data_IF_810023057188
#
_entry.id   IF_810023057188
#
_cell.length_a   1.000
_cell.length_b   1.000
_cell.length_c   1.000
_cell.angle_alpha   90.00
_cell.angle_beta   90.00
_cell.angle_gamma   90.00
#
_symmetry.space_group_name_H-M   'P 1'
#
loop_
_entity.id
_entity.type
_entity.pdbx_description
1 polymer ?
#
# COMPACT_ATOMS: atom_id res chain seq x y z
N UNK A 1 -12.84 43.04 -42.04
CA UNK A 1 -12.38 43.25 -40.74
C UNK A 1 -10.84 43.00 -40.54
N UNK A 2 -10.02 43.79 -40.70
CA UNK A 2 -8.79 43.29 -40.08
C UNK A 2 -8.66 43.33 -38.61
N UNK A 3 -8.48 42.61 -37.81
CA UNK A 3 -8.34 41.85 -36.68
C UNK A 3 -6.81 42.45 -36.62
N UNK A 4 -6.62 43.53 -35.45
CA UNK A 4 -5.81 44.15 -35.15
C UNK A 4 -4.59 43.09 -34.81
N UNK A 5 -3.34 43.22 -35.47
CA UNK A 5 -1.94 42.21 -35.16
C UNK A 5 -1.14 41.61 -33.75
N UNK A 6 -2.01 42.98 -33.06
CA UNK A 6 -1.18 43.02 -31.56
C UNK A 6 -2.35 41.27 -31.07
N UNK A 7 -3.96 41.69 -30.87
CA UNK A 7 -4.56 40.25 -30.42
C UNK A 7 -4.02 39.08 -30.67
N UNK A 8 -3.42 39.14 -31.80
CA UNK A 8 -2.87 37.96 -32.37
C UNK A 8 -1.96 37.41 -31.27
N UNK A 9 -0.33 38.43 -31.84
CA UNK A 9 0.57 37.93 -30.31
C UNK A 9 0.20 37.57 -29.06
N UNK A 10 -0.88 38.20 -28.71
CA UNK A 10 -1.14 37.77 -26.93
C UNK A 10 -1.94 36.72 -27.01
N UNK A 11 -2.66 36.15 -27.80
CA UNK A 11 -3.36 34.80 -27.93
C UNK A 11 -2.66 33.60 -27.94
N UNK A 12 -1.20 34.10 -28.85
CA UNK A 12 -0.09 33.11 -29.54
C UNK A 12 0.85 32.81 -27.99
N UNK A 13 1.27 34.39 -27.40
CA UNK A 13 2.19 33.80 -26.10
C UNK A 13 1.12 33.50 -24.90
N UNK A 14 -0.17 33.93 -24.65
CA UNK A 14 -1.13 33.21 -23.58
C UNK A 14 -1.11 31.51 -24.13
N UNK A 15 -0.93 31.48 -25.29
CA UNK A 15 -1.26 29.34 -25.59
C UNK A 15 -0.04 29.43 -25.41
N UNK A 16 1.51 30.14 -25.76
CA UNK A 16 2.86 29.25 -25.61
C UNK A 16 3.01 29.30 -24.01
N UNK A 17 2.40 30.32 -23.25
CA UNK A 17 3.25 30.39 -21.84
C UNK A 17 2.20 29.42 -20.90
N UNK A 18 1.25 29.17 -21.14
CA UNK A 18 -0.01 27.76 -20.68
C UNK A 18 0.71 26.11 -21.34
N UNK A 19 1.41 25.95 -22.52
CA UNK A 19 2.08 25.54 -22.62
C UNK A 19 3.64 24.99 -22.16
N UNK A 20 4.10 25.60 -21.97
CA UNK A 20 5.47 25.69 -21.46
C UNK A 20 5.05 25.60 -19.83
N UNK A 21 4.52 26.23 -18.97
CA UNK A 21 3.82 25.75 -18.09
C UNK A 21 3.48 24.20 -17.30
N UNK A 22 2.78 23.50 -18.69
CA UNK A 22 2.63 22.04 -18.33
C UNK A 22 3.43 21.16 -18.35
N UNK A 23 4.53 21.55 -19.15
CA UNK A 23 6.28 20.89 -19.34
C UNK A 23 6.71 21.40 -18.59
N UNK A 24 7.11 22.66 -18.15
CA UNK A 24 7.99 23.17 -16.65
C UNK A 24 7.28 22.55 -15.03
N UNK A 25 6.29 22.71 -15.13
CA UNK A 25 5.76 22.13 -13.66
C UNK A 25 5.31 20.99 -13.46
N UNK A 26 6.07 20.03 -13.98
CA UNK A 26 5.93 18.66 -14.53
C UNK A 26 4.77 17.54 -13.41
N UNK A 27 4.25 16.86 -13.65
CA UNK A 27 3.27 15.85 -13.51
C UNK A 27 3.48 15.06 -12.51
N UNK A 28 4.33 15.39 -11.31
CA UNK A 28 4.83 14.48 -10.61
C UNK A 28 4.46 15.34 -8.63
N UNK A 29 4.28 16.31 -8.75
CA UNK A 29 3.73 17.20 -7.60
C UNK A 29 2.25 18.22 -7.56
N UNK A 30 1.64 17.85 -6.52
CA UNK A 30 0.51 18.63 -6.41
C UNK A 30 0.21 20.35 -6.98
N UNK A 31 1.87 20.78 -7.31
CA UNK A 31 1.94 22.64 -7.39
C UNK A 31 1.94 22.11 -8.82
N UNK A 32 1.91 21.43 -9.55
CA UNK A 32 2.09 21.63 -10.90
C UNK A 32 0.36 22.00 -11.29
N UNK A 33 -0.34 21.20 -11.21
CA UNK A 33 -2.28 21.36 -11.32
C UNK A 33 -2.20 22.23 -10.66
N UNK A 34 -2.11 22.74 -9.55
CA UNK A 34 -2.53 24.35 -8.84
C UNK A 34 -2.09 25.22 -9.79
N UNK A 35 -0.46 25.28 -9.85
CA UNK A 35 -0.01 26.26 -11.25
C UNK A 35 -1.18 26.85 -11.97
N UNK A 36 -1.31 25.07 -12.79
CA UNK A 36 -2.17 25.37 -13.97
C UNK A 36 -3.47 25.45 -13.81
N UNK A 37 -4.40 25.25 -12.91
CA UNK A 37 -5.41 25.78 -12.34
C UNK A 37 -5.36 27.37 -12.10
N UNK A 38 -4.83 27.76 -11.45
CA UNK A 38 -4.65 29.43 -11.48
C UNK A 38 -4.30 29.70 -12.33
N UNK A 39 -3.31 29.74 -12.93
CA UNK A 39 -3.15 30.01 -14.73
C UNK A 39 -4.29 29.73 -15.52
N UNK A 40 -4.97 28.73 -15.37
CA UNK A 40 -6.44 28.68 -16.78
C UNK A 40 -7.25 29.89 -16.22
N UNK A 41 -7.55 30.12 -14.86
CA UNK A 41 -8.72 31.02 -14.20
C UNK A 41 -8.08 32.53 -14.63
N UNK A 42 -7.18 32.80 -14.24
CA UNK A 42 -6.32 34.29 -14.81
C UNK A 42 -6.30 34.56 -16.43
N UNK A 43 -6.12 33.55 -17.32
CA UNK A 43 -6.16 33.47 -18.62
C UNK A 43 -7.89 33.56 -18.99
N UNK A 44 -8.81 33.18 -18.57
CA UNK A 44 -9.97 32.91 -18.58
C UNK A 44 -10.27 34.42 -18.27
N UNK A 45 -10.45 34.84 -17.45
CA UNK A 45 -11.08 36.26 -17.07
C UNK A 45 -10.01 37.41 -17.60
N UNK A 46 -8.44 37.15 -18.02
CA UNK A 46 -8.04 38.27 -19.17
C UNK A 46 -8.91 38.14 -20.71
N UNK A 47 -9.18 36.88 -20.89
CA UNK A 47 -9.89 36.40 -21.83
C UNK A 47 -11.52 37.45 -22.01
N UNK A 48 -11.60 37.10 -20.69
CA UNK A 48 -13.20 37.71 -20.66
C UNK A 48 -12.89 39.41 -20.72
N UNK A 49 -12.48 39.63 -20.28
CA UNK A 49 -11.84 41.38 -19.92
C UNK A 49 -11.93 41.77 -21.41
N UNK A 50 -10.66 40.59 -22.25
CA UNK A 50 -10.24 41.85 -23.41
C UNK A 50 -11.14 41.11 -24.53
N UNK A 51 -12.77 40.58 -24.55
CA UNK A 51 -13.62 40.21 -25.76
C UNK A 51 -12.51 38.34 -26.33
N UNK A 52 -11.70 38.26 -26.11
CA UNK A 52 -11.14 37.14 -26.53
C UNK A 52 -11.87 35.75 -26.40
N UNK A 53 -12.91 35.32 -27.21
CA UNK A 53 -13.45 34.01 -26.36
C UNK A 53 -12.82 32.85 -26.84
N UNK A 54 -11.68 32.65 -27.66
CA UNK A 54 -10.98 31.78 -28.44
C UNK A 54 -10.05 31.45 -26.90
N UNK A 55 -9.47 32.07 -26.14
CA UNK A 55 -8.65 31.94 -24.79
C UNK A 55 -9.69 31.48 -24.05
N UNK A 56 -10.52 32.18 -23.94
CA UNK A 56 -12.03 31.21 -22.70
C UNK A 56 -12.05 30.05 -22.72
N UNK A 57 -12.14 29.25 -24.40
CA UNK A 57 -12.60 28.63 -24.51
C UNK A 57 -11.08 27.43 -24.35
N UNK A 58 -10.03 27.72 -24.64
CA UNK A 58 -8.73 26.81 -24.77
C UNK A 58 -8.19 26.77 -23.72
N UNK A 59 -8.78 28.01 -22.47
CA UNK A 59 -8.21 27.83 -21.04
C UNK A 59 -9.35 27.13 -19.77
N UNK A 60 -10.58 26.53 -20.83
CA UNK A 60 -11.49 25.54 -19.79
C UNK A 60 -10.99 25.04 -20.30
N UNK A 61 -10.24 23.76 -21.04
CA UNK A 61 -9.65 22.47 -21.42
C UNK A 61 -8.72 22.71 -19.86
N UNK A 62 -7.73 23.58 -20.31
CA UNK A 62 -6.47 23.61 -19.27
C UNK A 62 -7.10 23.35 -17.82
N UNK A 63 -7.82 24.36 -17.68
CA UNK A 63 -8.18 23.83 -16.32
C UNK A 63 -9.08 22.35 -15.68
N UNK A 64 -9.51 22.05 -16.75
CA UNK A 64 -10.23 20.30 -16.81
C UNK A 64 -8.89 19.54 -16.57
N UNK A 65 -8.23 19.48 -17.58
CA UNK A 65 -6.43 19.04 -17.57
C UNK A 65 -5.91 19.16 -16.39
N UNK A 66 -5.63 20.19 -15.66
CA UNK A 66 -4.78 20.52 -14.36
C UNK A 66 -5.69 19.57 -13.26
N UNK A 67 -7.40 20.08 -13.45
CA UNK A 67 -7.84 19.50 -12.21
C UNK A 67 -8.27 18.34 -12.22
N UNK A 68 -8.12 17.26 -13.36
CA UNK A 68 -8.05 15.88 -13.14
C UNK A 68 -7.04 15.56 -13.23
N UNK A 69 -5.62 16.44 -13.40
CA UNK A 69 -4.17 15.59 -12.92
C UNK A 69 -4.14 15.77 -11.16
N UNK A 70 -4.47 16.85 -10.90
CA UNK A 70 -4.40 17.39 -9.65
C UNK A 70 -5.05 16.11 -8.91
N UNK A 71 -6.60 15.94 -9.37
CA UNK A 71 -7.10 14.33 -8.50
C UNK A 71 -6.62 13.27 -8.47
N UNK A 72 -5.81 13.29 -9.66
CA UNK A 72 -4.97 11.79 -9.77
C UNK A 72 -3.99 11.65 -8.90
N UNK A 73 -3.50 13.22 -8.86
CA UNK A 73 -2.06 12.92 -7.99
C UNK A 73 -2.73 12.42 -6.49
N UNK A 74 -3.50 13.38 -5.94
CA UNK A 74 -3.94 13.14 -4.48
C UNK A 74 -4.77 11.94 -4.53
N UNK A 75 -5.26 11.37 -5.44
CA UNK A 75 -6.00 9.60 -5.62
C UNK A 75 -4.92 8.73 -5.68
N UNK A 76 -3.64 9.41 -6.18
CA UNK A 76 -2.58 8.52 -5.76
C UNK A 76 -1.28 8.51 -4.90
N UNK A 77 -1.83 9.28 -4.02
CA UNK A 77 -0.65 9.22 -2.78
C UNK A 77 -0.56 8.16 -2.05
N UNK A 78 -0.09 7.16 -2.18
CA UNK A 78 0.25 6.06 -1.19
C UNK A 78 -0.12 6.50 0.00
N UNK A 79 -0.14 7.64 1.06
CA UNK A 79 -0.50 7.71 2.43
C UNK A 79 -1.90 7.54 2.54
N UNK A 80 -2.98 8.35 1.44
CA UNK A 80 -3.62 8.06 1.36
C UNK A 80 -4.80 6.85 1.19
N UNK A 81 -3.80 6.14 -0.28
CA UNK A 81 -4.30 4.82 -0.44
C UNK A 81 -4.45 3.75 0.15
N UNK A 82 -3.30 4.11 1.17
CA UNK A 82 -3.12 3.09 2.90
C UNK A 82 -3.97 3.58 4.09
N UNK A 83 -3.99 4.65 4.21
CA UNK A 83 -5.32 4.82 5.10
C UNK A 83 -6.84 4.64 4.79
N UNK A 84 -7.10 4.58 3.21
CA UNK A 84 -7.83 4.34 2.79
C UNK A 84 -8.34 2.46 2.97
N UNK A 85 -7.42 1.60 2.23
CA UNK A 85 -7.35 0.73 1.89
C UNK A 85 -7.53 -0.32 3.56
N UNK A 86 -6.32 0.46 4.64
CA UNK A 86 -7.10 0.17 6.11
C UNK A 86 -8.19 -0.03 6.53
N UNK A 87 -9.32 1.03 6.23
CA UNK A 87 -10.36 1.38 6.35
C UNK A 87 -11.38 0.29 6.34
N UNK A 88 -11.40 0.01 4.64
CA UNK A 88 -11.84 -1.23 3.92
C UNK A 88 -11.35 -2.53 4.92
N UNK A 89 -10.06 -2.74 4.80
CA UNK A 89 -9.50 -3.66 5.72
C UNK A 89 -10.30 -4.06 7.49
N UNK A 90 -10.87 -3.36 8.04
CA UNK A 90 -11.63 -3.06 9.15
C UNK A 90 -12.77 -3.82 8.68
N UNK A 91 -13.51 -3.21 8.10
CA UNK A 91 -14.53 -3.65 7.18
C UNK A 91 -14.68 -5.12 6.93
N UNK A 92 -13.50 -5.74 6.14
CA UNK A 92 -13.38 -6.98 5.84
C UNK A 92 -13.24 -7.79 7.10
N UNK A 93 -12.89 -7.41 7.94
CA UNK A 93 -12.29 -8.01 9.52
C UNK A 93 -13.92 -8.21 10.70
N UNK A 94 -14.07 -6.47 10.23
CA UNK A 94 -16.20 -6.89 10.82
C UNK A 94 -17.04 -7.64 10.38
N UNK A 95 -16.46 -7.92 9.11
CA UNK A 95 -17.49 -8.58 7.89
C UNK A 95 -17.53 -10.49 7.92
N UNK A 96 -16.21 -10.55 8.60
CA UNK A 96 -15.73 -12.35 8.57
C UNK A 96 -16.73 -12.96 8.96
N UNK A 97 -16.21 -14.24 8.53
CA UNK A 97 -17.79 -15.26 8.24
C UNK A 97 -18.94 -15.16 7.97
N UNK A 98 -19.03 -13.62 7.62
CA UNK A 98 -20.37 -13.47 7.32
C UNK A 98 -20.83 -12.92 5.70
N UNK A 99 -19.82 -13.50 4.76
CA UNK A 99 -20.10 -13.08 3.90
C UNK A 99 -20.61 -13.71 2.50
N UNK A 100 -21.40 -12.68 1.83
CA UNK A 100 -21.88 -13.22 0.40
C UNK A 100 -20.88 -13.03 -0.71
N UNK A 101 -21.21 -12.83 -1.74
CA UNK A 101 -20.60 -13.42 -3.28
C UNK A 101 -20.07 -11.54 -3.54
N UNK A 102 -20.43 -11.13 -3.17
CA UNK A 102 -20.10 -9.55 -3.30
C UNK A 102 -19.20 -9.15 -2.24
N UNK A 103 -19.20 -9.40 -1.26
CA UNK A 103 -18.30 -9.18 0.17
C UNK A 103 -16.80 -9.87 -0.05
N UNK A 104 -16.93 -10.97 -0.15
CA UNK A 104 -15.68 -11.82 -0.59
C UNK A 104 -14.98 -11.14 -2.08
N UNK A 105 -15.85 -10.59 -3.00
CA UNK A 105 -15.15 -9.97 -4.35
C UNK A 105 -14.27 -8.47 -3.76
N UNK A 106 -14.90 -8.03 -2.93
CA UNK A 106 -14.57 -6.93 -2.25
C UNK A 106 -13.38 -7.15 -1.20
N UNK A 107 -13.67 -8.50 -0.58
CA UNK A 107 -12.39 -8.55 0.49
C UNK A 107 -11.09 -8.64 -0.54
N UNK A 108 -11.62 -9.39 -1.11
CA UNK A 108 -10.54 -10.12 -2.43
C UNK A 108 -9.65 -9.19 -3.14
N UNK A 109 -10.30 -7.77 -3.48
CA UNK A 109 -9.76 -6.60 -3.74
C UNK A 109 -8.86 -5.76 -2.86
N UNK A 110 -9.78 -5.75 -1.36
CA UNK A 110 -9.01 -4.85 -0.71
C UNK A 110 -7.54 -5.44 -0.29
N UNK A 111 -7.34 -6.92 0.05
CA UNK A 111 -5.89 -7.85 0.61
C UNK A 111 -5.39 -7.60 -0.73
N UNK A 112 -5.79 -7.97 -1.96
CA UNK A 112 -4.63 -7.75 -3.27
C UNK A 112 -4.13 -6.35 -3.42
N UNK A 113 -5.33 -5.19 -2.97
CA UNK A 113 -4.53 -3.74 -2.73
C UNK A 113 -3.53 -3.85 -1.93
N UNK A 114 -3.82 -4.16 0.01
CA UNK A 114 -3.01 -4.08 1.03
C UNK A 114 -1.67 -4.36 0.55
N UNK A 115 -1.39 -5.74 -0.27
CA UNK A 115 -0.66 -6.72 -0.71
C UNK A 115 0.31 -5.88 -1.33
N UNK A 116 0.17 -4.91 -2.50
CA UNK A 116 0.56 -4.71 -3.54
C UNK A 116 1.59 -3.16 -2.64
N UNK A 117 0.33 -2.30 -1.86
CA UNK A 117 1.01 -1.51 -0.91
C UNK A 117 2.36 -1.78 -0.06
N UNK A 118 1.64 -2.66 1.10
CA UNK A 118 2.81 -3.11 1.51
C UNK A 118 4.88 -3.74 1.14
N UNK A 119 4.08 -4.18 -0.32
CA UNK A 119 4.98 -4.59 -0.85
C UNK A 119 5.80 -3.49 -1.45
N UNK A 120 5.30 -2.47 -2.05
CA UNK A 120 5.79 -1.50 -2.37
C UNK A 120 6.40 0.04 -1.74
N UNK A 121 6.22 -0.49 -0.71
CA UNK A 121 6.51 0.65 0.42
C UNK A 121 8.07 0.02 0.63
N UNK A 122 7.81 -1.78 1.10
CA UNK A 122 9.09 -2.57 0.92
C UNK A 122 10.72 -2.27 0.32
N UNK A 123 9.84 -2.14 -1.29
CA UNK A 123 10.67 -2.23 -2.43
C UNK A 123 11.34 -0.66 -2.98
N UNK A 124 10.44 0.15 -2.08
CA UNK A 124 11.21 1.80 -2.00
C UNK A 124 11.66 2.02 -0.85
N UNK A 125 11.69 1.57 0.26
CA UNK A 125 12.85 1.22 1.30
C UNK A 125 13.95 0.41 1.12
N UNK A 126 14.32 0.16 0.18
CA UNK A 126 15.31 -0.99 -0.72
C UNK A 126 15.27 -2.23 0.05
N UNK A 127 13.87 -3.16 0.46
CA UNK A 127 14.37 -4.10 1.08
C UNK A 127 14.28 -5.25 0.34
N UNK A 128 14.01 -5.33 -1.01
CA UNK A 128 13.88 -6.61 -2.14
C UNK A 128 15.01 -5.87 -3.03
N UNK A 129 16.18 -4.97 -2.73
CA UNK A 129 16.90 -4.42 -3.92
C UNK A 129 18.71 -4.83 -3.11
N UNK A 130 19.39 -5.65 -3.29
CA UNK A 130 20.81 -5.59 -3.18
C UNK A 130 21.41 -3.87 -3.25
N UNK A 131 21.98 -3.56 -1.64
CA UNK A 131 21.99 -2.67 -1.25
C UNK A 131 23.42 -1.85 -1.47
N UNK A 132 24.24 -2.40 -2.17
CA UNK A 132 25.54 -1.97 -2.84
C UNK A 132 25.22 -1.53 -4.72
N UNK A 133 24.59 -2.64 -4.85
CA UNK A 133 24.50 -2.57 -6.66
C UNK A 133 22.97 -2.13 -7.11
N UNK A 134 21.89 -2.21 -6.20
CA UNK A 134 20.97 -1.75 -6.47
C UNK A 134 19.60 -3.29 -7.25
N UNK A 135 20.50 -4.01 -7.36
CA UNK A 135 19.93 -5.28 -8.44
C UNK A 135 18.63 -5.67 -7.64
N UNK A 136 17.67 -6.49 -8.32
CA UNK A 136 16.19 -6.66 -7.27
C UNK A 136 16.59 -8.04 -6.80
N UNK A 137 16.85 -8.43 -5.92
CA UNK A 137 17.02 -9.80 -5.03
C UNK A 137 15.84 -10.38 -5.27
N UNK A 138 16.48 -12.11 -5.61
CA UNK A 138 15.38 -13.08 -5.50
C UNK A 138 14.24 -13.42 -4.64
N UNK A 139 13.13 -13.63 -4.59
CA UNK A 139 12.14 -13.63 -3.45
C UNK A 139 12.85 -14.80 -2.49
N UNK A 140 12.86 -14.53 -1.21
CA UNK A 140 13.48 -14.89 -0.11
C UNK A 140 12.08 -15.31 0.94
N UNK A 141 11.66 -16.76 0.24
CA UNK A 141 10.66 -16.96 1.16
C UNK A 141 11.06 -17.69 2.49
N UNK A 142 12.13 -18.48 2.68
CA UNK A 142 12.69 -18.52 3.92
C UNK A 142 12.58 -17.46 4.72
N UNK A 143 12.92 -16.48 4.72
CA UNK A 143 13.55 -15.14 4.97
C UNK A 143 12.34 -14.19 5.43
N UNK A 144 11.72 -14.52 4.29
CA UNK A 144 10.45 -13.59 5.33
C UNK A 144 8.88 -14.21 5.64
N UNK A 145 9.09 -15.27 6.05
CA UNK A 145 8.66 -16.15 6.78
C UNK A 145 9.19 -16.24 8.20
N UNK A 146 10.59 -16.17 8.52
CA UNK A 146 11.12 -15.75 9.82
C UNK A 146 11.00 -14.60 10.25
N UNK A 147 11.00 -13.52 9.56
CA UNK A 147 10.28 -12.48 9.78
C UNK A 147 8.89 -12.48 10.35
N UNK A 148 7.79 -13.06 9.35
CA UNK A 148 6.91 -13.10 9.84
C UNK A 148 6.62 -13.61 11.69
N UNK A 149 7.14 -15.28 11.84
CA UNK A 149 7.73 -15.78 12.85
C UNK A 149 8.10 -14.77 14.22
N UNK A 150 8.73 -13.72 13.46
CA UNK A 150 9.25 -12.92 15.36
C UNK A 150 8.03 -11.58 15.02
N UNK A 151 7.78 -11.36 14.32
CA UNK A 151 6.82 -10.15 15.02
C UNK A 151 5.20 -10.82 15.63
N UNK A 152 4.74 -12.46 15.29
CA UNK A 152 3.89 -13.16 15.96
C UNK A 152 4.74 -13.20 17.39
N UNK A 153 5.73 -13.68 17.89
CA UNK A 153 6.65 -13.78 18.76
C UNK A 153 5.96 -12.57 19.78
N UNK A 154 6.99 -11.24 19.19
CA UNK A 154 6.94 -9.70 19.78
C UNK A 154 5.52 -9.47 20.04
N UNK A 155 4.39 -10.39 19.36
CA UNK A 155 2.69 -10.08 19.81
C UNK A 155 2.56 -10.13 20.98
N UNK A 156 3.07 -11.85 21.09
CA UNK A 156 3.19 -12.80 22.35
C UNK A 156 3.36 -11.91 23.29
N UNK A 157 4.90 -11.52 23.37
CA UNK A 157 5.46 -10.47 24.22
C UNK A 157 4.88 -9.92 24.95
N UNK A 158 4.34 -8.75 24.08
CA UNK A 158 3.61 -7.48 23.68
C UNK A 158 1.91 -8.02 25.21
N UNK A 159 1.86 -8.78 24.87
CA UNK A 159 0.30 -9.09 25.47
C UNK A 159 0.84 -9.97 26.87
N UNK A 160 1.93 -10.92 27.31
CA UNK A 160 2.57 -11.52 28.35
C UNK A 160 2.61 -9.92 29.13
N UNK A 161 3.35 -9.43 28.66
CA UNK A 161 3.62 -8.03 29.60
C UNK A 161 2.95 -6.77 30.07
N UNK A 162 1.69 -6.95 28.69
CA UNK A 162 0.60 -5.99 28.98
C UNK A 162 1.56 -4.59 28.70
N UNK A 163 2.13 -4.48 27.37
CA UNK A 163 3.03 -3.39 26.94
C UNK A 163 2.69 -2.89 25.84
N UNK A 164 2.28 -1.49 25.73
CA UNK A 164 2.40 -0.39 24.98
C UNK A 164 3.49 -0.44 24.34
N UNK A 165 3.15 0.07 22.51
CA UNK A 165 4.35 -0.14 21.99
C UNK A 165 5.27 1.26 21.45
N UNK A 166 6.91 1.11 21.48
CA UNK A 166 7.68 1.96 21.25
C UNK A 166 7.30 3.39 20.56
N UNK A 167 6.91 2.68 19.37
CA UNK A 167 6.98 3.40 18.08
C UNK A 167 5.28 4.00 18.01
N UNK A 168 4.47 3.81 18.21
CA UNK A 168 3.35 3.79 18.51
C UNK A 168 2.25 3.86 20.07
N UNK A 169 3.01 4.85 21.05
CA UNK A 169 2.93 4.93 22.33
C UNK A 169 1.55 4.83 22.91
N UNK A 170 0.64 5.07 22.32
CA UNK A 170 -0.83 5.14 22.47
C UNK A 170 -1.62 3.15 21.76
N UNK A 171 -1.09 2.75 21.15
CA UNK A 171 -1.36 1.67 20.81
C UNK A 171 -0.82 0.30 22.08
N UNK A 172 -1.61 -0.84 21.73
CA UNK A 172 -0.54 -2.09 22.56
C UNK A 172 0.61 -2.44 21.56
N UNK A 173 1.70 -2.95 21.96
CA UNK A 173 2.54 -4.03 21.25
C UNK A 173 1.72 -4.82 20.83
N UNK A 174 0.96 -5.77 21.17
CA UNK A 174 -0.04 -6.57 21.11
C UNK A 174 -0.26 -6.40 19.88
N UNK A 175 -1.23 -5.03 19.49
CA UNK A 175 -1.88 -4.84 18.21
C UNK A 175 -1.11 -4.09 17.19
N UNK A 176 -0.17 -3.86 17.25
CA UNK A 176 0.76 -3.35 16.81
C UNK A 176 1.73 -4.21 15.76
N UNK A 177 2.43 -5.34 16.83
CA UNK A 177 2.67 -6.09 16.38
C UNK A 177 2.29 -6.85 15.47
N UNK A 178 0.99 -7.22 15.87
CA UNK A 178 0.49 -8.24 14.97
C UNK A 178 -0.55 -7.77 13.67
N UNK A 179 -0.42 -6.18 13.43
CA UNK A 179 -0.47 -5.24 12.09
C UNK A 179 0.89 -5.59 11.27
N UNK A 180 2.31 -5.55 12.44
CA UNK A 180 3.29 -5.64 11.69
C UNK A 180 3.33 -7.02 11.19
N UNK A 181 3.05 -8.09 11.90
CA UNK A 181 2.39 -9.57 10.93
C UNK A 181 1.84 -9.26 9.70
N UNK A 182 0.78 -8.62 9.22
CA UNK A 182 -0.04 -8.62 8.33
C UNK A 182 0.93 -7.59 7.06
N UNK A 183 1.42 -6.54 7.99
CA UNK A 183 2.80 -6.12 6.50
C UNK A 183 3.15 -7.13 6.29
N UNK A 184 4.00 -8.15 7.01
CA UNK A 184 5.15 -8.79 6.25
C UNK A 184 4.58 -9.97 5.34
N UNK A 185 3.34 -10.15 5.90
CA UNK A 185 2.36 -11.28 4.92
C UNK A 185 1.89 -10.29 3.41
N UNK A 186 1.50 -9.85 3.73
CA UNK A 186 1.15 -8.56 2.20
C UNK A 186 2.74 -8.39 1.47
N UNK A 187 3.83 -8.07 2.32
CA UNK A 187 4.87 -7.67 1.59
C UNK A 187 5.48 -8.83 0.68
N UNK A 188 5.61 -10.07 0.90
CA UNK A 188 5.66 -11.48 0.83
C UNK A 188 4.61 -11.70 -0.49
N UNK A 189 3.25 -11.71 -0.31
CA UNK A 189 2.10 -11.76 -0.99
C UNK A 189 2.17 -10.90 -2.28
N UNK A 190 2.56 -9.72 -1.96
CA UNK A 190 2.60 -8.52 -2.85
C UNK A 190 3.66 -8.53 -4.33
N UNK A 191 5.40 -9.55 -3.67
CA UNK A 191 6.05 -10.18 -5.08
C UNK A 191 5.84 -10.95 -5.38
N UNK A 192 4.71 -11.96 -4.66
CA UNK A 192 4.95 -13.25 -5.31
C UNK A 192 3.53 -13.64 -6.07
N UNK A 193 2.06 -12.99 -6.05
CA UNK A 193 1.53 -12.55 -7.47
C UNK A 193 0.26 -11.57 -6.79
N UNK A 194 -0.27 -11.16 -8.28
CA UNK A 194 -1.11 -9.96 -8.15
C UNK A 194 -2.71 -10.32 -8.05
N UNK A 195 -2.70 -11.73 -7.54
CA UNK A 195 -4.36 -12.44 -6.93
C UNK A 195 -4.25 -12.93 -5.74
N UNK A 196 -3.56 -11.97 -4.71
CA UNK A 196 -3.28 -12.39 -3.33
C UNK A 196 -4.73 -12.62 -3.10
N UNK A 197 -5.53 -11.72 -2.57
CA UNK A 197 -7.08 -11.60 -1.90
C UNK A 197 -7.74 -12.72 -2.98
N UNK A 198 -7.64 -13.30 -3.36
CA UNK A 198 -8.68 -14.85 -4.22
C UNK A 198 -7.89 -15.75 -3.71
N UNK A 199 -6.74 -15.85 -2.43
CA UNK A 199 -6.38 -16.78 -1.99
C UNK A 199 -6.75 -16.94 -0.55
N UNK A 200 -7.18 -15.47 0.05
CA UNK A 200 -7.11 -15.20 1.32
C UNK A 200 -8.63 -15.83 1.15
N UNK A 201 -9.42 -15.03 0.12
CA UNK A 201 -11.09 -16.02 0.56
C UNK A 201 -10.83 -17.30 0.38
N UNK A 202 -10.61 -17.73 -0.78
CA UNK A 202 -10.49 -19.09 -0.89
C UNK A 202 -9.74 -20.39 -0.19
N UNK A 203 -8.81 -19.85 0.31
CA UNK A 203 -8.10 -21.00 0.98
C UNK A 203 -8.62 -19.92 2.19
N UNK A 204 -8.83 -19.05 3.00
CA UNK A 204 -8.91 -18.66 4.37
C UNK A 204 -9.91 -19.03 4.96
N UNK A 205 -11.32 -19.22 4.44
CA UNK A 205 -12.38 -19.63 4.74
C UNK A 205 -12.42 -21.13 4.93
N UNK A 206 -11.05 -22.14 4.36
CA UNK A 206 -11.40 -23.25 4.82
C UNK A 206 -11.13 -24.15 6.42
N UNK A 207 -10.58 -22.79 6.63
CA UNK A 207 -10.22 -22.58 8.70
C UNK A 207 -10.73 -21.45 9.13
N UNK A 208 -11.93 -21.06 9.27
CA UNK A 208 -12.98 -20.54 9.42
C UNK A 208 -13.38 -20.89 10.82
N UNK A 209 -13.67 -20.02 11.87
CA UNK A 209 -13.82 -20.14 12.94
C UNK A 209 -13.30 -21.46 14.03
N UNK A 210 -11.84 -21.32 13.71
CA UNK A 210 -10.84 -21.83 14.70
C UNK A 210 -10.20 -20.94 15.66
N UNK A 211 -10.82 -19.44 15.77
CA UNK A 211 -10.21 -19.28 17.09
C UNK A 211 -10.70 -19.17 18.40
N UNK A 212 -10.43 -19.33 19.40
CA UNK A 212 -10.53 -20.50 20.80
C UNK A 212 -11.05 -19.19 21.55
N UNK A 213 -10.22 -18.23 21.72
CA UNK A 213 -10.07 -17.06 22.91
C UNK A 213 -9.50 -17.28 23.79
N UNK A 214 -7.79 -18.25 23.84
CA UNK A 214 -6.97 -17.92 24.04
C UNK A 214 -5.71 -17.45 23.67
N UNK A 215 -5.33 -16.37 23.84
CA UNK A 215 -4.67 -15.84 23.17
C UNK A 215 -2.63 -16.55 22.77
N UNK A 216 -2.85 -17.21 23.82
CA UNK A 216 -1.57 -18.02 23.47
C UNK A 216 -1.86 -19.10 22.32
N UNK A 217 -3.20 -19.61 22.59
CA UNK A 217 -3.30 -21.08 21.43
C UNK A 217 -3.41 -20.28 20.10
N UNK A 218 -4.67 -19.17 19.94
CA UNK A 218 -4.62 -17.98 18.80
C UNK A 218 -3.49 -17.64 18.34
N UNK A 219 -2.48 -17.33 18.92
CA UNK A 219 -1.08 -16.56 18.26
C UNK A 219 -0.19 -17.99 18.57
N UNK A 220 -0.47 -19.32 18.63
CA UNK A 220 0.37 -20.46 18.62
C UNK A 220 0.04 -21.31 16.46
N UNK A 221 -1.55 -20.98 16.62
CA UNK A 221 -2.49 -21.14 15.54
C UNK A 221 -1.75 -20.31 14.28
N UNK A 222 -1.38 -18.91 14.18
CA UNK A 222 -0.67 -18.14 13.82
C UNK A 222 0.53 -18.37 13.10
N UNK A 223 1.59 -18.89 14.34
CA UNK A 223 3.16 -19.77 14.09
C UNK A 223 2.95 -21.02 13.32
N UNK A 224 1.58 -22.09 13.60
CA UNK A 224 1.39 -23.19 12.58
C UNK A 224 0.91 -22.34 10.76
N UNK A 225 0.45 -21.90 10.97
CA UNK A 225 0.71 -21.30 9.29
C UNK A 225 1.55 -20.99 8.69
N UNK A 226 2.35 -19.95 9.72
CA UNK A 226 3.52 -19.59 9.09
C UNK A 226 4.34 -20.66 8.55
N UNK A 227 4.16 -21.67 10.04
CA UNK A 227 5.44 -22.99 9.42
C UNK A 227 4.60 -23.71 8.15
N UNK A 228 3.27 -23.77 7.76
CA UNK A 228 3.29 -24.36 6.18
C UNK A 228 3.08 -23.59 5.30
N UNK A 229 3.48 -22.02 5.31
CA UNK A 229 4.07 -21.38 4.25
C UNK A 229 5.49 -21.83 4.05
N UNK A 230 6.46 -22.31 4.89
CA UNK A 230 7.86 -22.92 4.85
C UNK A 230 7.42 -23.85 3.87
N UNK A 231 6.71 -25.24 4.50
CA UNK A 231 6.38 -26.51 3.92
C UNK A 231 6.44 -26.36 2.48
N UNK A 232 5.28 -25.56 2.67
CA UNK A 232 4.79 -25.43 0.99
C UNK A 232 5.95 -24.81 -0.26
N UNK A 233 7.05 -23.92 0.25
CA UNK A 233 8.07 -23.20 -0.32
C UNK A 233 9.02 -24.83 -0.30
N UNK A 234 8.91 -25.25 0.44
CA UNK A 234 10.02 -26.38 0.44
C UNK A 234 9.74 -27.55 -0.35
N UNK A 235 8.73 -27.87 -0.34
CA UNK A 235 7.77 -28.98 -1.43
C UNK A 235 7.93 -28.67 -2.52
N UNK A 236 7.35 -27.05 -2.98
CA UNK A 236 7.48 -26.99 -4.58
C UNK A 236 8.60 -26.30 -5.10
N UNK A 237 10.07 -25.57 -4.27
CA UNK A 237 10.81 -25.13 -4.60
C UNK A 237 11.61 -25.94 -5.84
N UNK A 238 11.31 -26.89 -6.48
CA UNK A 238 12.26 -27.93 -7.95
C UNK A 238 10.90 -27.53 -8.88
N UNK A 239 9.84 -26.69 -8.27
CA UNK A 239 8.70 -26.56 -9.77
C UNK A 239 9.21 -25.48 -10.20
N UNK A 240 10.49 -24.52 -9.98
CA UNK A 240 10.92 -23.36 -10.05
C UNK A 240 10.02 -22.50 -9.23
N UNK A 241 10.44 -21.38 -8.66
CA UNK A 241 10.06 -20.00 -8.09
C UNK A 241 9.01 -19.22 -9.02
N UNK A 242 8.83 -19.28 -10.09
CA UNK A 242 7.97 -18.45 -10.94
C UNK A 242 6.83 -19.10 -11.46
N UNK A 243 7.06 -20.63 -10.97
CA UNK A 243 5.91 -21.44 -11.32
C UNK A 243 4.54 -20.78 -10.75
N UNK A 244 3.56 -21.19 -11.80
CA UNK A 244 2.15 -21.35 -10.92
C UNK A 244 1.88 -21.93 -10.19
N UNK A 245 2.28 -23.30 -9.83
CA UNK A 245 2.08 -24.25 -8.83
C UNK A 245 2.76 -23.75 -7.85
N UNK A 246 3.62 -23.31 -7.42
CA UNK A 246 4.97 -23.54 -5.97
C UNK A 246 4.19 -21.84 -5.69
N UNK A 247 3.53 -21.11 -7.02
CA UNK A 247 3.35 -19.21 -6.04
C UNK A 247 1.62 -19.95 -5.93
N UNK A 248 1.36 -20.44 -6.19
CA UNK A 248 -0.40 -20.85 -5.81
C UNK A 248 -0.31 -21.80 -3.88
N UNK A 249 0.54 -22.34 -4.13
CA UNK A 249 0.76 -23.40 -3.14
C UNK A 249 1.40 -22.06 -1.38
N UNK A 250 2.31 -21.42 -2.13
CA UNK A 250 2.94 -20.85 -1.44
C UNK A 250 1.76 -19.15 -0.74
N UNK A 251 0.84 -18.89 -1.97
CA UNK A 251 -0.10 -17.87 -1.51
C UNK A 251 -1.31 -18.23 -1.17
N UNK A 252 -1.53 -19.94 -1.18
CA UNK A 252 -2.83 -20.56 -0.26
C UNK A 252 -2.46 -20.59 1.27
N UNK A 253 -1.39 -20.49 1.24
CA UNK A 253 -0.81 -20.81 3.19
C UNK A 253 -0.76 -19.47 3.66
N UNK A 254 -0.39 -18.30 2.82
CA UNK A 254 -0.21 -16.58 3.61
C UNK A 254 -1.64 -16.42 3.37
N UNK A 255 -2.53 -16.84 2.42
CA UNK A 255 -3.50 -16.32 2.70
C UNK A 255 -4.93 -17.22 3.89
N UNK A 256 -4.59 -17.94 4.29
CA UNK A 256 -5.03 -18.69 5.36
C UNK A 256 -4.13 -17.88 6.27
N UNK A 257 -2.77 -17.55 6.20
CA UNK A 257 -1.97 -17.39 7.53
C UNK A 257 -3.13 -15.89 7.91
N UNK A 258 -2.66 -15.01 6.94
CA UNK A 258 -3.66 -13.56 7.05
C UNK A 258 -5.28 -13.54 7.77
N UNK A 259 -5.70 -14.92 7.06
CA UNK A 259 -7.30 -14.81 7.08
C UNK A 259 -7.25 -15.19 8.80
N UNK A 260 -6.54 -15.94 9.57
CA UNK A 260 -6.17 -16.41 10.80
C UNK A 260 -5.65 -15.27 11.53
N UNK A 261 -5.00 -13.97 11.33
CA UNK A 261 -4.69 -12.92 11.98
C UNK A 261 -5.98 -11.95 11.73
N UNK A 262 -6.72 -12.26 10.71
CA UNK A 262 -7.97 -11.17 10.65
C UNK A 262 -9.38 -11.45 11.62
N UNK A 263 -9.30 -13.20 12.10
CA UNK A 263 -10.10 -13.93 12.75
C UNK A 263 -9.44 -13.51 13.77
N UNK A 264 -8.87 -13.67 14.41
CA UNK A 264 -7.86 -12.82 15.64
C UNK A 264 -8.23 -11.96 16.10
N UNK A 265 -7.73 -10.59 15.26
CA UNK A 265 -8.28 -9.39 15.57
C UNK A 265 -9.74 -9.06 15.36
N UNK A 266 -11.03 -9.86 14.95
CA UNK A 266 -12.20 -9.46 14.94
C UNK A 266 -12.72 -10.14 16.19
N UNK A 267 -12.18 -10.91 16.85
CA UNK A 267 -12.10 -11.57 17.95
C UNK A 267 -11.64 -11.15 18.99
N UNK A 268 -10.52 -10.41 19.46
CA UNK A 268 -10.14 -9.41 20.59
C UNK A 268 -10.28 -7.86 20.23
N UNK A 269 -11.06 -7.80 19.26
CA UNK A 269 -11.88 -6.39 18.59
C UNK A 269 -10.67 -5.50 18.39
N UNK A 270 -9.51 -5.72 17.88
CA UNK A 270 -8.42 -4.79 17.42
C UNK A 270 -9.03 -3.99 16.21
N UNK A 271 -8.61 -2.78 16.32
CA UNK A 271 -8.41 -1.90 15.09
C UNK A 271 -6.96 -2.20 14.29
N UNK A 272 -7.32 -3.54 13.62
CA UNK A 272 -6.33 -4.00 12.90
C UNK A 272 -6.18 -3.10 11.35
N UNK A 273 -6.90 -2.37 10.77
CA UNK A 273 -6.29 -1.32 9.78
C UNK A 273 -6.16 -0.42 10.33
N UNK A 274 -6.65 0.71 11.30
CA UNK A 274 -6.28 1.71 11.90
C UNK A 274 -4.33 1.52 12.19
N UNK A 275 -3.96 0.12 12.93
CA UNK A 275 -2.60 -0.20 13.04
C UNK A 275 -1.82 -0.41 12.04
N UNK A 276 -2.34 -1.02 11.06
CA UNK A 276 -1.33 -1.33 9.61
C UNK A 276 -1.06 0.13 9.42
N UNK A 277 -2.02 0.81 9.09
CA UNK A 277 -2.13 2.48 8.65
C UNK A 277 -1.07 3.23 9.22
N UNK A 278 -1.15 3.28 10.78
CA UNK A 278 -0.19 3.90 10.93
C UNK A 278 1.77 3.13 11.33
N UNK A 279 1.42 2.07 11.55
CA UNK A 279 2.97 1.22 11.46
C UNK A 279 3.20 1.59 9.93
N UNK A 280 2.65 1.36 9.26
CA UNK A 280 3.39 1.32 7.60
C UNK A 280 3.67 3.45 7.82
N UNK A 281 3.03 3.93 8.10
CA UNK A 281 3.50 5.64 7.88
C UNK A 281 4.52 5.85 8.83
N UNK A 282 4.84 4.86 10.12
CA UNK A 282 6.17 4.87 10.76
C UNK A 282 6.75 4.57 10.01
N UNK A 283 6.99 2.83 9.34
CA UNK A 283 8.31 2.21 8.58
C UNK A 283 8.79 3.29 7.63
N UNK A 284 8.16 4.19 6.52
CA UNK A 284 7.94 4.86 5.76
C UNK A 284 8.97 6.04 6.18
N UNK A 285 8.97 6.89 7.54
CA UNK A 285 9.68 7.47 8.07
C UNK A 285 10.88 6.95 8.65
N UNK A 286 10.78 6.15 9.09
CA UNK A 286 11.98 5.25 10.20
C UNK A 286 13.00 5.44 9.87
N UNK A 287 14.21 5.97 10.86
CA UNK A 287 15.53 6.06 10.40
C UNK A 287 16.01 4.80 9.85
N UNK A 288 16.41 3.89 10.70
CA UNK A 288 16.98 2.03 10.13
C UNK A 288 16.54 1.91 9.19
N UNK A 289 15.43 2.55 8.25
CA UNK A 289 14.80 2.15 7.32
C UNK A 289 15.83 2.59 6.38
N UNK A 290 16.45 3.78 6.57
CA UNK A 290 16.48 4.16 4.91
C UNK A 290 18.02 3.94 4.50
N UNK A 291 17.97 3.86 3.74
CA UNK A 291 19.19 3.07 2.45
C UNK A 291 20.57 3.77 3.27
N UNK A 292 20.71 4.97 3.05
CA UNK A 292 21.81 5.78 4.32
C UNK A 292 22.26 5.36 5.48
N UNK A 293 21.46 4.84 6.26
CA UNK A 293 21.55 4.15 7.51
C UNK A 293 21.99 2.84 7.92
N UNK A 294 21.37 2.39 6.82
CA UNK A 294 21.53 0.50 6.65
C UNK A 294 23.12 0.41 5.92
N UNK A 295 23.75 1.71 5.17
CA UNK A 295 25.23 1.45 4.81
C UNK A 295 26.07 1.77 5.71
N UNK A 296 25.52 2.01 6.67
CA UNK A 296 26.68 2.61 8.06
C UNK A 296 26.99 1.29 8.90
N UNK A 297 28.15 1.14 9.37
CA UNK A 297 28.17 0.07 10.24
C UNK A 297 27.43 -0.18 11.15
N UNK A 298 27.02 -1.64 11.63
CA UNK A 298 25.91 -1.76 12.24
C UNK A 298 24.60 -1.60 12.16
N UNK A 299 24.15 -1.32 10.44
CA UNK A 299 23.29 -0.84 10.16
C UNK A 299 22.17 -2.40 10.02
N UNK A 300 20.70 -2.09 10.20
CA UNK A 300 19.86 -3.21 9.79
C UNK A 300 20.07 -3.70 8.41
N UNK A 301 20.55 -4.73 8.26
CA UNK A 301 20.83 -6.21 7.54
C UNK A 301 19.83 -7.39 7.53
N UNK A 302 19.79 -7.56 6.44
CA UNK A 302 18.87 -9.36 6.48
C UNK A 302 19.21 -9.47 4.75
#
# INVERSE_FOLDING_TARGET
MTFPMTVTILEWAAFSASIMCSFVYGYRTIAGPLIGVVTAILFMLFGWASGVHAAIAANIIFLIIHTRNGWRIMTNDPKRQTERTAKELNRVVDQLNHWNQEDMDFASEVVTRLAKLCHQASFDAGWWSDIKTGELMPPSVALKTVLIHSEISEAMEGDRKSLQDDKLPHRSMFEVELADTVIRICDIAGRLGRKFGSYFVSSGRQIAGEVVGDIGEDLCRLHYHTSRVWREHRVHLSCGADSPMYTGAVLSELGQLLYAVCETAQFYKIDLGGAVAEKMEFNVNRPDHKIENRLKGGGKSY
#
